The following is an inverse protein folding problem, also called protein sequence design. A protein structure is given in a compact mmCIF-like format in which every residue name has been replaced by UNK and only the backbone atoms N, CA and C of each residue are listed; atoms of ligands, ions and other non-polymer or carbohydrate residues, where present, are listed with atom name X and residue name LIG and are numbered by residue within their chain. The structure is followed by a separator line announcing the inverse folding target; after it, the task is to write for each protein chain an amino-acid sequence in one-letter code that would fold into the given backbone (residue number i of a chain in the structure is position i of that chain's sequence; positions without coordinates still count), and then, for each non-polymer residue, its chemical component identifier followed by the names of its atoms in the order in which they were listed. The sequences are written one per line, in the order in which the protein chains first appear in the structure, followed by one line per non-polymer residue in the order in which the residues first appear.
data_IF_705769105389
#
_entry.id   IF_705769105389
#
_cell.length_a   1.000
_cell.length_b   1.000
_cell.length_c   1.000
_cell.angle_alpha   90.00
_cell.angle_beta   90.00
_cell.angle_gamma   90.00
#
_symmetry.space_group_name_H-M   'P 1'
#
loop_
_entity.id
_entity.type
_entity.pdbx_description
1 polymer ?
#
# COMPACT_ATOMS: atom_id res chain seq x y z
N UNK A 1 -26.03 -20.13 7.95
CA UNK A 1 -25.76 -20.00 9.53
C UNK A 1 -25.50 -21.85 9.83
N UNK A 2 -25.62 -22.89 9.48
CA UNK A 2 -25.12 -24.04 9.57
C UNK A 2 -24.29 -24.19 9.28
N UNK A 3 -23.27 -23.76 8.24
CA UNK A 3 -22.08 -23.91 8.51
C UNK A 3 -20.88 -23.32 8.80
N UNK A 4 -21.45 -22.13 9.45
CA UNK A 4 -20.20 -21.30 10.42
C UNK A 4 -20.39 -22.03 12.04
N UNK A 5 -21.60 -22.10 12.05
CA UNK A 5 -22.12 -22.82 13.55
C UNK A 5 -21.76 -24.22 13.82
N UNK A 6 -21.89 -25.30 12.88
CA UNK A 6 -20.96 -26.50 12.98
C UNK A 6 -21.48 -27.30 14.40
N UNK A 7 -22.93 -27.52 13.83
CA UNK A 7 -23.80 -28.07 15.30
C UNK A 7 -24.07 -27.26 16.10
N UNK A 8 -23.91 -25.54 16.37
CA UNK A 8 -24.14 -24.97 17.13
C UNK A 8 -23.11 -23.97 17.89
N UNK A 9 -21.75 -24.74 17.41
CA UNK A 9 -20.62 -24.13 18.20
C UNK A 9 -20.33 -22.38 18.24
N UNK A 10 -20.12 -21.52 19.29
CA UNK A 10 -20.16 -19.91 19.33
C UNK A 10 -19.14 -19.60 18.79
N UNK A 11 -18.24 -18.43 18.61
CA UNK A 11 -16.65 -17.87 18.43
C UNK A 11 -15.69 -19.16 19.55
N UNK A 12 -16.10 -18.91 20.38
CA UNK A 12 -15.35 -19.57 21.67
C UNK A 12 -14.89 -20.46 21.68
N UNK A 13 -16.05 -21.39 21.30
CA UNK A 13 -15.82 -23.01 20.75
C UNK A 13 -15.16 -22.75 19.52
N UNK A 14 -15.05 -21.81 18.53
CA UNK A 14 -14.29 -22.19 17.91
C UNK A 14 -12.68 -22.01 17.82
N UNK A 15 -12.62 -20.54 18.97
CA UNK A 15 -11.19 -20.22 19.28
C UNK A 15 -10.87 -21.28 20.09
N UNK A 16 -11.39 -21.91 20.77
CA UNK A 16 -11.06 -23.14 22.01
C UNK A 16 -10.48 -24.65 20.75
N UNK A 17 -11.31 -24.84 19.82
CA UNK A 17 -10.67 -25.55 19.23
C UNK A 17 -9.18 -25.78 18.45
N UNK A 18 -9.50 -24.26 17.58
CA UNK A 18 -8.33 -24.22 17.09
C UNK A 18 -6.92 -23.92 17.69
N UNK A 19 -7.24 -23.43 19.00
CA UNK A 19 -6.28 -23.38 20.14
C UNK A 19 -5.92 -24.85 20.18
N UNK A 20 -6.51 -25.75 20.63
CA UNK A 20 -6.23 -26.83 21.25
C UNK A 20 -5.44 -27.87 20.26
N UNK A 21 -5.90 -27.59 19.08
CA UNK A 21 -5.58 -28.12 17.81
C UNK A 21 -3.96 -27.78 17.54
N UNK A 22 -3.84 -26.65 17.60
CA UNK A 22 -2.11 -25.94 17.67
C UNK A 22 -1.56 -26.27 19.11
N UNK A 23 -2.14 -26.28 20.20
CA UNK A 23 -1.26 -26.42 21.66
C UNK A 23 -0.96 -28.39 21.19
N UNK A 24 -1.70 -28.97 20.53
CA UNK A 24 -1.92 -30.25 20.47
C UNK A 24 -0.67 -30.62 19.65
N UNK A 25 -0.42 -29.75 18.62
CA UNK A 25 1.08 -29.67 17.66
C UNK A 25 2.43 -29.55 17.91
N UNK A 26 2.14 -28.49 18.95
CA UNK A 26 3.56 -27.63 19.73
C UNK A 26 3.68 -28.61 20.15
N UNK A 27 3.26 -29.20 21.55
CA UNK A 27 3.17 -30.28 22.47
C UNK A 27 3.96 -31.89 21.85
N UNK A 28 3.18 -32.00 20.93
CA UNK A 28 3.68 -33.26 19.96
C UNK A 28 5.37 -33.09 19.36
N UNK A 29 5.51 -31.77 18.85
CA UNK A 29 6.83 -30.89 18.89
C UNK A 29 8.06 -31.05 20.17
N UNK A 30 8.47 -32.21 20.45
CA UNK A 30 9.67 -31.50 21.58
C UNK A 30 10.75 -30.81 20.92
N UNK A 31 11.23 -30.84 19.42
CA UNK A 31 12.24 -29.87 19.28
C UNK A 31 12.17 -28.50 20.20
N UNK A 32 10.80 -27.73 19.89
CA UNK A 32 10.06 -26.53 20.53
C UNK A 32 10.63 -26.34 21.74
N UNK A 33 10.82 -27.29 22.67
CA UNK A 33 11.12 -27.16 23.67
C UNK A 33 10.07 -25.96 24.63
N UNK A 34 8.85 -26.18 24.54
CA UNK A 34 7.66 -25.63 24.33
C UNK A 34 6.37 -26.74 24.82
N UNK A 35 5.74 -26.08 26.14
CA UNK A 35 4.43 -26.71 26.37
C UNK A 35 3.63 -25.76 26.78
N UNK A 36 2.45 -26.02 25.38
CA UNK A 36 1.25 -24.86 25.71
C UNK A 36 0.20 -24.90 26.93
N UNK A 37 -0.09 -24.65 27.90
CA UNK A 37 -0.96 -24.11 28.51
C UNK A 37 -2.30 -24.47 27.96
N UNK A 38 -3.03 -24.87 29.20
CA UNK A 38 -4.93 -25.05 29.23
C UNK A 38 -5.14 -24.01 28.60
N UNK A 39 -6.22 -24.22 27.52
CA UNK A 39 -6.97 -22.81 27.02
C UNK A 39 -7.44 -21.77 27.79
N UNK A 40 -8.15 -22.26 28.85
CA UNK A 40 -8.50 -21.52 30.11
C UNK A 40 -7.23 -20.56 30.45
N UNK A 41 -6.21 -21.28 30.63
CA UNK A 41 -5.13 -20.45 31.56
C UNK A 41 -4.29 -19.78 30.21
N UNK A 42 -4.31 -20.31 28.91
CA UNK A 42 -4.05 -19.06 27.82
C UNK A 42 -5.16 -17.50 27.63
N UNK A 43 -5.84 -18.56 27.70
CA UNK A 43 -7.27 -17.16 27.66
C UNK A 43 -6.90 -16.26 28.72
N UNK A 44 -6.94 -16.21 30.22
CA UNK A 44 -7.19 -15.49 31.36
C UNK A 44 -5.24 -14.73 31.13
N UNK A 45 -4.74 -15.42 31.12
CA UNK A 45 -3.35 -14.95 30.74
C UNK A 45 -3.11 -13.78 29.67
N UNK A 46 -3.91 -13.78 28.75
CA UNK A 46 -3.91 -12.86 27.60
C UNK A 46 -2.51 -12.30 27.06
N UNK A 47 -1.60 -13.41 26.75
CA UNK A 47 -0.06 -12.89 26.34
C UNK A 47 0.05 -13.57 25.15
N UNK A 48 0.43 -12.89 24.38
CA UNK A 48 1.13 -13.72 23.39
C UNK A 48 2.02 -15.00 23.55
N UNK A 49 1.85 -16.31 22.79
CA UNK A 49 3.31 -16.92 23.11
C UNK A 49 4.08 -16.98 21.99
N UNK A 50 5.20 -16.96 22.75
CA UNK A 50 6.75 -16.20 22.10
C UNK A 50 6.93 -17.81 21.68
N UNK A 51 7.94 -18.31 20.59
CA UNK A 51 8.16 -19.08 19.89
C UNK A 51 9.33 -18.79 19.26
N UNK A 52 10.61 -19.53 19.80
CA UNK A 52 12.31 -18.98 19.72
C UNK A 52 12.67 -20.11 18.59
N UNK A 53 12.89 -19.63 17.81
CA UNK A 53 13.64 -20.22 16.87
C UNK A 53 14.97 -21.27 17.26
N UNK A 54 15.01 -22.58 16.95
CA UNK A 54 15.85 -24.00 17.25
C UNK A 54 16.90 -23.79 16.23
N UNK A 55 17.81 -24.61 16.49
CA UNK A 55 19.25 -24.23 15.51
C UNK A 55 18.83 -24.84 14.23
N UNK A 56 17.94 -25.89 13.92
CA UNK A 56 17.74 -26.38 13.16
C UNK A 56 16.27 -25.25 12.11
N UNK A 57 15.88 -24.85 12.66
CA UNK A 57 15.16 -23.46 12.30
C UNK A 57 15.35 -22.60 11.23
N UNK A 58 16.93 -22.05 12.34
CA UNK A 58 17.65 -20.95 12.29
C UNK A 58 18.44 -21.16 10.91
N UNK A 59 18.79 -22.98 10.61
CA UNK A 59 19.99 -23.36 9.43
C UNK A 59 18.94 -23.66 8.22
N UNK A 60 17.47 -23.46 8.25
CA UNK A 60 16.70 -23.81 7.54
C UNK A 60 17.20 -23.03 5.76
N UNK A 61 17.36 -23.35 4.96
CA UNK A 61 17.60 -23.01 3.46
C UNK A 61 16.47 -23.35 2.60
N UNK A 62 15.65 -22.35 2.39
CA UNK A 62 14.70 -22.25 0.88
C UNK A 62 14.92 -23.09 -0.37
N UNK A 63 14.32 -24.10 -0.43
CA UNK A 63 14.83 -24.63 -1.50
C UNK A 63 16.52 -25.56 -1.77
N UNK A 64 16.55 -25.88 -0.46
CA UNK A 64 17.95 -27.02 -0.11
C UNK A 64 18.03 -28.18 -1.48
N UNK A 65 16.86 -28.77 -0.86
CA UNK A 65 16.62 -30.25 -1.27
C UNK A 65 16.80 -30.00 -2.93
N UNK A 66 15.84 -28.94 -3.50
CA UNK A 66 15.90 -29.08 -5.30
C UNK A 66 17.59 -28.38 -5.79
N UNK A 67 17.77 -27.81 -4.65
CA UNK A 67 19.32 -27.13 -5.25
C UNK A 67 20.63 -28.06 -5.25
N UNK A 68 20.52 -29.08 -4.37
CA UNK A 68 21.10 -30.20 -4.30
C UNK A 68 20.94 -31.40 -5.66
N UNK A 69 19.43 -31.49 -5.45
CA UNK A 69 19.40 -32.43 -6.51
C UNK A 69 17.69 -32.30 -7.40
N UNK A 70 17.80 -31.05 -8.20
CA UNK A 70 16.63 -30.55 -9.31
C UNK A 70 15.79 -31.61 -9.82
N UNK A 71 16.08 -32.91 -10.06
CA UNK A 71 15.67 -34.20 -10.69
C UNK A 71 14.77 -34.90 -9.75
N UNK A 72 15.51 -35.43 -8.52
CA UNK A 72 14.63 -35.98 -7.60
C UNK A 72 13.58 -34.54 -6.82
N UNK A 73 13.91 -34.01 -6.20
CA UNK A 73 13.28 -32.64 -5.51
C UNK A 73 13.12 -31.42 -6.41
N UNK A 74 12.47 -31.75 -7.78
CA UNK A 74 11.71 -31.06 -8.36
C UNK A 74 10.92 -29.71 -8.08
N UNK A 75 10.67 -28.72 -8.58
CA UNK A 75 9.81 -27.81 -8.15
C UNK A 75 8.28 -28.18 -8.46
N UNK A 76 7.52 -27.76 -8.25
CA UNK A 76 5.87 -27.66 -8.25
C UNK A 76 5.27 -26.85 -9.50
N UNK A 77 6.11 -26.64 -10.18
CA UNK A 77 6.23 -25.91 -11.67
C UNK A 77 5.99 -26.55 -12.81
N UNK A 78 5.64 -26.69 -13.75
CA UNK A 78 5.03 -27.63 -14.89
C UNK A 78 6.55 -28.67 -15.34
N UNK A 79 7.86 -27.77 -15.40
CA UNK A 79 8.84 -28.70 -16.00
C UNK A 79 10.13 -28.87 -15.03
N UNK A 80 9.32 -28.80 -13.40
CA UNK A 80 10.31 -29.11 -12.10
C UNK A 80 11.39 -28.01 -11.66
N UNK A 81 11.31 -26.96 -12.86
CA UNK A 81 12.65 -26.19 -12.85
C UNK A 81 12.20 -24.68 -12.61
N UNK A 82 12.99 -24.32 -12.37
CA UNK A 82 12.60 -22.45 -11.99
C UNK A 82 12.10 -22.15 -13.51
N UNK A 83 11.24 -21.19 -13.23
CA UNK A 83 10.14 -20.88 -14.61
C UNK A 83 10.27 -19.30 -14.81
N UNK A 84 11.41 -19.27 -16.21
CA UNK A 84 11.91 -18.37 -16.73
C UNK A 84 11.19 -17.61 -17.60
N UNK A 85 10.30 -18.80 -18.26
CA UNK A 85 9.93 -18.75 -19.20
C UNK A 85 8.37 -19.00 -19.00
N UNK A 86 7.42 -18.60 -19.17
CA UNK A 86 6.09 -19.73 -18.60
C UNK A 86 5.10 -19.79 -20.26
N UNK A 87 4.77 -21.16 -20.80
CA UNK A 87 4.18 -21.37 -21.48
C UNK A 87 2.92 -21.30 -21.46
N UNK A 88 2.36 -21.21 -20.36
CA UNK A 88 1.24 -20.79 -19.83
C UNK A 88 0.74 -19.30 -20.19
N UNK A 89 1.45 -18.42 -20.32
CA UNK A 89 1.31 -17.24 -20.32
C UNK A 89 1.37 -16.91 -21.70
N UNK A 90 2.34 -17.47 -22.79
CA UNK A 90 2.70 -17.63 -23.93
C UNK A 90 1.22 -17.90 -24.69
N UNK A 91 0.93 -19.13 -24.20
CA UNK A 91 -0.22 -19.38 -24.71
C UNK A 91 -1.78 -18.70 -24.90
N UNK A 92 -1.19 -17.35 -23.99
CA UNK A 92 -2.56 -16.31 -23.91
C UNK A 92 -2.45 -15.19 -25.02
N UNK A 93 -1.13 -15.28 -25.39
CA UNK A 93 -0.92 -14.22 -26.35
C UNK A 93 -1.11 -12.90 -25.91
N UNK A 94 -0.67 -12.49 -25.04
CA UNK A 94 -1.38 -11.07 -24.36
C UNK A 94 -0.32 -9.71 -25.20
N UNK A 95 -0.51 -8.40 -25.37
CA UNK A 95 0.21 -7.90 -26.00
C UNK A 95 0.79 -7.03 -24.67
N UNK A 96 0.30 -6.95 -24.22
CA UNK A 96 1.32 -6.39 -23.02
C UNK A 96 1.68 -6.96 -21.43
N UNK A 97 1.84 -8.34 -21.65
CA UNK A 97 2.19 -9.28 -20.64
C UNK A 97 3.01 -10.68 -21.89
N UNK A 98 4.06 -10.35 -21.48
CA UNK A 98 4.80 -11.53 -22.25
C UNK A 98 5.12 -12.99 -21.25
N UNK A 99 5.60 -13.78 -21.83
CA UNK A 99 6.02 -15.09 -20.59
C UNK A 99 7.36 -14.94 -20.35
N UNK A 100 7.59 -14.00 -20.11
CA UNK A 100 8.90 -13.80 -19.27
C UNK A 100 8.82 -12.20 -19.00
N UNK A 101 9.42 -11.70 -17.91
CA UNK A 101 9.77 -10.24 -17.91
C UNK A 101 10.36 -9.12 -19.01
N UNK A 102 9.82 -8.61 -18.92
CA UNK A 102 9.81 -7.79 -20.55
C UNK A 102 10.05 -6.06 -19.76
N UNK A 103 10.60 -5.11 -20.46
CA UNK A 103 10.38 -4.00 -20.25
C UNK A 103 9.13 -3.68 -20.80
N UNK A 104 8.15 -2.82 -20.58
CA UNK A 104 7.17 -1.90 -21.32
C UNK A 104 7.42 -0.53 -20.91
N UNK A 105 7.41 0.52 -21.90
CA UNK A 105 7.35 1.72 -21.44
C UNK A 105 6.20 2.31 -20.96
N UNK A 106 5.98 2.73 -20.05
CA UNK A 106 4.98 2.76 -19.36
C UNK A 106 4.20 4.15 -19.73
N UNK A 107 2.78 4.70 -19.29
CA UNK A 107 2.15 5.48 -20.01
C UNK A 107 2.63 6.67 -19.84
N UNK A 108 2.60 7.43 -18.81
CA UNK A 108 3.77 8.63 -17.99
C UNK A 108 4.72 8.45 -17.55
N UNK A 109 5.78 9.13 -17.82
CA UNK A 109 6.84 9.08 -17.00
C UNK A 109 8.19 9.88 -17.50
N UNK A 110 9.18 9.96 -16.59
CA UNK A 110 9.87 11.50 -16.70
C UNK A 110 10.76 11.32 -17.89
N UNK A 111 10.90 10.02 -18.90
CA UNK A 111 11.82 9.68 -19.80
C UNK A 111 11.28 10.07 -20.99
N UNK A 112 10.01 9.83 -21.04
CA UNK A 112 9.03 10.77 -22.46
C UNK A 112 9.51 11.90 -23.02
N UNK A 113 9.96 11.67 -24.03
CA UNK A 113 10.12 12.78 -24.86
C UNK A 113 9.09 14.19 -24.80
N UNK A 114 7.97 14.20 -24.96
CA UNK A 114 6.16 14.85 -24.76
C UNK A 114 6.01 14.80 -23.60
N UNK A 115 6.24 14.99 -22.43
CA UNK A 115 5.73 14.43 -21.31
C UNK A 115 4.65 15.79 -21.18
N UNK A 116 3.69 15.24 -20.38
CA UNK A 116 1.92 15.65 -20.29
C UNK A 116 1.92 16.90 -18.86
N UNK A 117 3.08 16.44 -18.19
CA UNK A 117 3.77 17.23 -16.68
C UNK A 117 4.86 16.78 -16.47
N UNK A 118 5.11 18.28 -15.27
CA UNK A 118 6.53 17.94 -15.30
C UNK A 118 7.09 16.95 -14.31
N UNK A 119 5.98 16.71 -13.11
CA UNK A 119 6.74 15.86 -12.08
C UNK A 119 5.92 14.25 -11.88
N UNK A 120 6.37 13.45 -11.71
CA UNK A 120 6.45 11.86 -11.46
C UNK A 120 5.94 12.08 -10.27
N UNK A 121 4.55 11.25 -9.74
CA UNK A 121 3.77 11.33 -8.98
C UNK A 121 3.73 9.55 -8.01
N UNK A 122 4.12 9.67 -7.17
CA UNK A 122 4.82 8.46 -5.98
C UNK A 122 3.29 8.68 -5.23
N UNK A 123 2.47 7.32 -5.28
CA UNK A 123 1.30 7.61 -4.12
C UNK A 123 1.97 5.98 -3.86
N UNK A 124 2.22 6.00 -2.30
CA UNK A 124 2.49 5.06 -1.33
C UNK A 124 2.13 5.27 -0.43
N UNK A 125 1.72 4.00 0.49
CA UNK A 125 1.25 3.71 1.78
C UNK A 125 1.40 4.98 2.84
N UNK A 126 0.27 5.25 3.59
CA UNK A 126 0.82 6.54 4.72
C UNK A 126 1.34 6.00 5.95
N UNK A 127 1.87 6.21 6.84
CA UNK A 127 2.84 6.08 8.34
C UNK A 127 2.00 5.95 9.47
N UNK A 128 1.09 7.05 9.20
CA UNK A 128 0.01 7.50 10.38
C UNK A 128 -1.31 6.95 10.23
N UNK A 129 -1.69 6.46 9.49
CA UNK A 129 -2.81 5.33 8.86
C UNK A 129 -3.00 4.55 8.14
N UNK A 130 -3.91 3.55 7.88
CA UNK A 130 -3.91 2.43 7.15
C UNK A 130 -4.67 2.55 6.15
N UNK A 131 -4.66 2.66 4.95
CA UNK A 131 -4.85 3.34 3.86
C UNK A 131 -6.14 4.48 4.15
N UNK A 132 -7.37 4.41 3.38
CA UNK A 132 -8.21 5.30 4.16
C UNK A 132 -8.88 5.41 5.82
N UNK A 133 -8.05 4.27 6.16
CA UNK A 133 -9.37 4.43 7.56
C UNK A 133 -8.02 5.42 8.65
N UNK A 134 -8.64 5.60 9.59
CA UNK A 134 -8.14 7.50 10.78
C UNK A 134 -7.81 8.25 9.99
N UNK A 135 -8.62 8.59 8.52
CA UNK A 135 -8.38 9.83 8.59
C UNK A 135 -8.82 10.74 9.19
N UNK A 136 -10.19 10.30 9.71
CA UNK A 136 -10.56 11.28 10.87
C UNK A 136 -10.55 11.46 11.77
N UNK A 137 -9.49 10.62 12.32
CA UNK A 137 -8.97 10.62 14.41
C UNK A 137 -8.16 11.82 14.37
N UNK A 138 -7.84 11.80 15.85
CA UNK A 138 -6.78 12.89 15.86
C UNK A 138 -4.79 12.47 15.22
N UNK A 139 -4.93 11.30 14.68
CA UNK A 139 -3.66 11.19 14.18
C UNK A 139 -3.46 12.33 12.78
N UNK A 140 -4.56 12.42 12.87
CA UNK A 140 -4.62 13.36 10.96
C UNK A 140 -3.85 14.78 11.42
N UNK A 141 -3.80 15.01 12.85
CA UNK A 141 -2.97 16.15 13.08
C UNK A 141 -1.79 16.43 13.32
N UNK A 142 -1.36 14.60 13.21
CA UNK A 142 0.18 14.74 13.31
C UNK A 142 0.66 15.16 11.79
N UNK A 143 0.23 14.70 10.54
CA UNK A 143 1.14 14.23 9.48
C UNK A 143 0.32 15.50 8.48
N UNK A 144 -0.95 15.90 8.53
CA UNK A 144 -1.02 16.99 8.08
C UNK A 144 -0.85 18.35 8.11
N UNK A 145 -0.16 18.99 6.78
CA UNK A 145 -0.06 20.13 6.45
C UNK A 145 -0.94 21.05 5.82
N UNK A 146 -0.87 22.09 6.05
CA UNK A 146 -2.48 23.35 5.71
C UNK A 146 -3.86 22.25 6.14
N UNK A 147 -3.97 21.61 6.86
CA UNK A 147 -5.10 20.43 7.24
C UNK A 147 -5.57 19.55 6.01
N UNK A 148 -4.78 19.59 4.99
CA UNK A 148 -4.77 18.27 3.90
C UNK A 148 -3.40 17.45 4.12
N UNK A 149 -3.84 16.48 3.10
CA UNK A 149 -2.58 15.72 2.79
C UNK A 149 -1.57 16.13 2.34
N UNK A 150 -0.06 15.97 2.61
CA UNK A 150 1.00 16.56 2.23
C UNK A 150 1.46 16.32 1.22
N UNK A 151 2.02 17.08 0.26
CA UNK A 151 2.76 16.62 -0.99
C UNK A 151 4.17 17.19 -0.73
N UNK A 152 4.46 15.84 -0.59
CA UNK A 152 6.18 15.67 -0.67
C UNK A 152 7.16 16.39 -1.70
N UNK A 153 7.76 17.40 -1.60
CA UNK A 153 8.64 18.00 -2.32
C UNK A 153 9.95 18.50 -2.66
N UNK A 154 10.81 17.90 -3.67
CA UNK A 154 12.26 17.92 -3.13
C UNK A 154 12.48 19.82 -2.93
N UNK A 155 13.79 20.56 -2.06
CA UNK A 155 14.24 21.64 -1.76
C UNK A 155 14.05 22.62 -3.00
N UNK A 156 14.94 21.89 -3.99
CA UNK A 156 15.38 23.12 -4.70
C UNK A 156 14.08 23.01 -6.37
N UNK A 157 13.54 22.12 -6.32
CA UNK A 157 11.86 22.21 -7.23
C UNK A 157 11.08 22.93 -6.41
N UNK A 158 10.87 23.03 -5.14
CA UNK A 158 10.14 23.93 -4.85
C UNK A 158 10.81 25.66 -4.62
N UNK A 159 11.77 25.84 -4.32
CA UNK A 159 12.14 27.01 -4.58
C UNK A 159 11.82 27.23 -6.20
N UNK A 160 12.36 26.68 -7.54
CA UNK A 160 11.92 27.20 -8.56
C UNK A 160 10.28 27.56 -8.88
N UNK A 161 9.87 26.94 -8.19
CA UNK A 161 8.20 27.23 -8.48
C UNK A 161 7.62 27.95 -7.12
N UNK A 162 8.42 28.68 -6.32
CA UNK A 162 8.21 29.58 -5.34
C UNK A 162 7.28 29.33 -4.11
N UNK A 163 7.71 28.00 -3.92
CA UNK A 163 6.80 27.07 -3.26
C UNK A 163 7.46 27.11 -1.49
N UNK A 164 7.16 27.00 -0.67
CA UNK A 164 7.79 27.10 0.76
C UNK A 164 6.92 25.77 1.68
N UNK A 165 7.80 25.70 2.50
CA UNK A 165 7.39 24.89 3.74
C UNK A 165 5.89 25.16 4.20
N UNK A 166 4.89 24.42 4.08
CA UNK A 166 3.58 24.57 4.88
C UNK A 166 2.43 25.58 3.89
N UNK A 167 3.02 25.71 2.90
CA UNK A 167 2.32 26.67 1.65
C UNK A 167 1.22 25.32 1.05
N UNK A 168 -0.08 26.18 1.09
CA UNK A 168 -1.49 25.36 -0.10
C UNK A 168 -0.83 25.41 -1.30
N UNK A 169 -0.40 24.23 -1.81
CA UNK A 169 -0.43 23.88 -3.35
C UNK A 169 -1.65 23.22 -4.11
N UNK A 170 -1.61 23.94 -5.48
CA UNK A 170 -2.84 22.99 -6.73
C UNK A 170 -1.56 21.55 -7.18
N UNK A 171 -2.00 20.46 -7.52
CA UNK A 171 -1.51 19.59 -7.69
C UNK A 171 -2.68 18.94 -8.90
N UNK A 172 -2.14 19.02 -10.27
CA UNK A 172 -3.29 19.18 -11.23
C UNK A 172 -2.90 17.93 -12.63
N UNK A 173 -3.58 17.38 -12.82
CA UNK A 173 -3.13 17.15 -14.43
C UNK A 173 -4.47 16.84 -15.55
N UNK A 174 -4.67 16.48 -16.56
CA UNK A 174 -5.46 16.73 -17.69
C UNK A 174 -7.00 15.37 -16.83
N UNK A 175 -6.39 14.90 -15.65
CA UNK A 175 -7.63 14.04 -14.92
C UNK A 175 -8.22 15.12 -14.08
N UNK A 176 -7.62 15.91 -13.23
CA UNK A 176 -8.15 16.23 -12.37
C UNK A 176 -7.35 17.58 -11.67
N UNK A 177 -7.75 17.92 -10.07
CA UNK A 177 -6.65 18.58 -9.72
C UNK A 177 -7.40 18.31 -8.05
N UNK A 178 -6.07 18.30 -6.89
CA UNK A 178 -6.67 18.23 -5.63
C UNK A 178 -5.12 19.83 -5.14
N UNK A 179 -6.27 19.94 -3.95
CA UNK A 179 -5.17 20.91 -2.95
C UNK A 179 -4.47 20.28 -2.36
N UNK A 180 -3.11 20.00 -1.62
CA UNK A 180 -2.40 19.54 -0.81
C UNK A 180 -1.46 20.71 -0.03
N UNK A 181 -0.80 20.11 0.87
CA UNK A 181 -0.22 20.65 2.12
C UNK A 181 1.46 20.84 1.66
N UNK A 182 1.97 21.77 1.21
CA UNK A 182 3.40 21.99 0.86
C UNK A 182 4.78 21.12 2.28
N UNK A 183 4.89 19.74 1.74
CA UNK A 183 5.61 19.31 2.86
C UNK A 183 7.45 19.28 1.67
N UNK A 184 8.25 20.18 2.18
CA UNK A 184 9.64 20.82 1.60
C UNK A 184 10.29 19.54 2.18
N UNK A 185 11.55 18.72 1.53
CA UNK A 185 12.44 18.10 2.05
C UNK A 185 13.35 17.70 0.80
N UNK A 186 14.94 17.78 1.07
CA UNK A 186 15.87 16.42 0.53
C UNK A 186 15.95 15.04 0.26
N UNK A 187 14.30 13.90 1.11
CA UNK A 187 14.54 13.27 1.31
C UNK A 187 13.63 12.27 -0.09
N UNK A 188 13.43 13.25 -0.80
CA UNK A 188 12.99 13.06 -2.09
C UNK A 188 13.95 13.36 -3.26
N UNK A 189 14.09 12.82 -4.11
CA UNK A 189 14.69 13.67 -5.59
C UNK A 189 14.12 14.58 -6.46
N UNK A 190 15.03 15.19 -7.20
CA UNK A 190 14.17 16.28 -8.02
C UNK A 190 13.61 15.60 -9.27
N UNK A 191 12.25 16.11 -9.57
CA UNK A 191 11.62 15.58 -10.83
C UNK A 191 10.08 14.68 -10.19
N UNK A 192 10.20 14.58 -9.23
CA UNK A 192 9.88 13.52 -7.89
C UNK A 192 8.91 13.98 -7.39
N UNK A 193 7.38 13.68 -7.05
CA UNK A 193 6.64 14.50 -5.73
C UNK A 193 5.82 13.10 -4.82
N UNK A 194 5.71 12.82 -3.80
CA UNK A 194 4.73 12.00 -3.35
C UNK A 194 3.91 12.66 -2.57
N UNK A 195 2.31 11.58 -2.57
CA UNK A 195 1.34 12.36 -1.84
C UNK A 195 1.04 10.97 -1.26
N UNK A 196 0.28 10.47 -0.15
CA UNK A 196 -0.13 9.41 0.40
C UNK A 196 -1.20 8.53 -0.40
N UNK A 197 -1.47 7.88 -0.43
CA UNK A 197 -2.94 6.64 -0.75
C UNK A 197 -3.65 7.00 -0.05
N UNK A 198 -5.25 6.73 -0.12
CA UNK A 198 -6.26 6.81 0.99
C UNK A 198 -6.94 8.37 1.29
N UNK A 199 -6.50 9.56 0.67
CA UNK A 199 -6.94 10.20 1.56
C UNK A 199 -8.51 10.16 1.07
N UNK A 200 -9.42 10.64 1.95
CA UNK A 200 -10.65 10.82 1.44
C UNK A 200 -11.23 12.00 0.33
N UNK A 201 -11.92 11.76 -0.85
CA UNK A 201 -12.45 12.68 -1.26
C UNK A 201 -13.07 13.60 -1.20
N UNK A 202 -13.08 14.71 -1.13
CA UNK A 202 -14.09 16.54 -0.31
C UNK A 202 -13.65 16.93 -1.89
N UNK A 203 -14.90 16.51 -2.80
CA UNK A 203 -14.58 17.70 -3.77
C UNK A 203 -15.88 18.97 -3.75
N UNK A 204 -14.95 19.93 -4.12
CA UNK A 204 -15.64 21.27 -4.41
C UNK A 204 -16.82 21.03 -5.80
N UNK A 205 -17.77 22.15 -6.04
CA UNK A 205 -18.78 22.20 -7.17
C UNK A 205 -18.03 22.42 -8.75
N UNK A 206 -16.58 22.40 -8.79
CA UNK A 206 -16.07 22.75 -9.82
C UNK A 206 -15.16 21.28 -9.95
N UNK A 207 -15.23 20.47 -9.13
CA UNK A 207 -14.48 19.18 -8.94
C UNK A 207 -12.87 18.54 -8.24
N UNK A 208 -12.47 20.36 -8.04
CA UNK A 208 -11.40 20.15 -7.15
C UNK A 208 -11.49 19.54 -6.07
N UNK A 209 -10.62 18.71 -5.49
CA UNK A 209 -10.84 17.46 -4.68
C UNK A 209 -9.71 18.66 -3.55
N UNK A 210 -10.23 19.25 -2.45
CA UNK A 210 -9.84 19.84 -1.29
C UNK A 210 -8.32 19.28 -0.18
N UNK A 211 -8.92 17.94 -0.18
CA UNK A 211 -8.40 17.29 0.88
C UNK A 211 -7.06 16.49 0.21
N UNK A 212 -6.70 16.70 -0.84
CA UNK A 212 -5.48 16.14 -1.55
C UNK A 212 -5.50 14.32 -1.65
N UNK A 213 -6.79 14.14 -2.34
CA UNK A 213 -6.77 12.13 -2.88
C UNK A 213 -5.60 12.39 -4.27
N UNK A 214 -4.75 11.65 -4.23
CA UNK A 214 -4.15 11.18 -5.06
C UNK A 214 -5.05 10.19 -6.77
N UNK A 215 -5.88 10.00 -6.01
CA UNK A 215 -6.70 9.26 -6.98
C UNK A 215 -7.42 9.62 -7.99
N UNK A 216 -7.62 11.00 -8.01
CA UNK A 216 -8.14 12.04 -8.85
C UNK A 216 -7.12 12.01 -10.07
N UNK A 217 -5.46 12.03 -9.72
CA UNK A 217 -4.44 12.03 -10.73
C UNK A 217 -4.14 11.14 -10.91
N UNK A 218 -4.39 9.79 -10.55
CA UNK A 218 -3.64 8.85 -11.36
C UNK A 218 -4.28 8.22 -12.62
N UNK A 219 -4.21 6.72 -12.98
CA UNK A 219 -4.07 6.40 -14.50
C UNK A 219 -5.50 5.17 -13.52
N UNK A 220 -6.54 5.65 -14.25
CA UNK A 220 -7.31 4.23 -14.45
C UNK A 220 -7.24 2.90 -15.66
N UNK A 221 -5.96 2.23 -15.34
CA UNK A 221 -5.63 1.47 -16.40
C UNK A 221 -5.35 -0.29 -15.10
N UNK A 222 -5.25 -1.10 -15.85
CA UNK A 222 -4.68 -2.82 -15.30
C UNK A 222 -3.14 -2.59 -15.30
N UNK A 223 -2.23 -3.35 -14.97
CA UNK A 223 -1.24 -3.63 -15.09
C UNK A 223 -0.97 -4.11 -16.49
N UNK A 224 -2.28 -5.15 -16.78
CA UNK A 224 -1.87 -6.12 -17.82
C UNK A 224 -3.41 -6.50 -18.43
N UNK A 225 -3.33 -7.07 -19.41
CA UNK A 225 -4.68 -7.93 -19.46
C UNK A 225 -4.56 -9.39 -19.01
N UNK A 226 -3.58 -9.57 -18.09
CA UNK A 226 -3.39 -10.45 -17.34
C UNK A 226 -3.59 -10.13 -15.87
N UNK A 227 -3.50 -9.22 -15.33
CA UNK A 227 -3.68 -8.48 -14.22
C UNK A 227 -4.08 -7.59 -13.86
N UNK A 228 -5.36 -6.96 -13.06
CA UNK A 228 -6.15 -5.83 -12.36
C UNK A 228 -5.68 -5.44 -11.27
N UNK A 229 -4.31 -5.36 -11.69
CA UNK A 229 -3.28 -4.32 -10.79
C UNK A 229 -3.02 -3.01 -10.73
N UNK A 230 -3.22 -2.08 -10.05
CA UNK A 230 -2.87 -0.49 -10.49
C UNK A 230 -2.00 -0.08 -10.78
N UNK A 231 -1.97 0.90 -11.58
CA UNK A 231 -0.85 1.42 -11.95
C UNK A 231 -0.81 3.25 -11.64
N UNK A 232 -0.54 3.19 -10.60
CA UNK A 232 -0.78 4.58 -9.44
C UNK A 232 0.41 5.21 -9.84
N UNK A 233 1.97 4.48 -9.89
CA UNK A 233 2.63 5.05 -9.74
C UNK A 233 3.70 5.05 -10.82
N UNK A 234 3.01 5.52 -12.22
CA UNK A 234 2.91 6.03 -13.55
C UNK A 234 2.28 7.55 -13.66
N UNK A 235 1.96 7.98 -13.03
CA UNK A 235 0.98 9.22 -12.98
C UNK A 235 1.93 10.56 -13.02
N UNK A 236 2.15 11.28 -14.15
CA UNK A 236 2.74 12.77 -13.90
C UNK A 236 1.77 13.65 -13.75
N UNK A 237 2.38 14.85 -12.82
CA UNK A 237 1.48 16.30 -12.41
C UNK A 237 2.47 17.11 -12.75
N UNK A 238 1.36 18.41 -12.74
CA UNK A 238 2.07 19.63 -12.09
C UNK A 238 1.84 19.94 -10.74
N UNK A 239 2.99 21.09 -10.11
CA UNK A 239 2.34 21.51 -9.26
C UNK A 239 2.39 22.84 -9.24
N UNK A 240 1.88 24.02 -8.54
CA UNK A 240 1.94 25.94 -8.22
C UNK A 240 1.85 26.11 -6.78
N UNK A 241 2.04 27.06 -6.61
CA UNK A 241 1.42 27.53 -5.46
C UNK A 241 -0.15 28.28 -5.93
N UNK A 242 -1.02 27.72 -4.70
CA UNK A 242 -2.21 27.98 -5.37
C UNK A 242 -2.83 29.40 -4.85
N UNK A 243 -3.37 29.91 -5.56
CA UNK A 243 -4.08 31.17 -5.37
C UNK A 243 -5.08 31.43 -5.08
N UNK A 244 -5.84 31.60 -3.70
CA UNK A 244 -7.21 31.63 -3.54
C UNK A 244 -8.30 32.65 -4.51
N UNK A 245 -9.55 31.85 -5.14
CA UNK A 245 -9.76 32.93 -6.01
C UNK A 245 -11.53 33.68 -4.70
N UNK A 246 -11.96 34.64 -4.92
CA UNK A 246 -12.69 34.75 -3.74
C UNK A 246 -13.84 34.05 -4.30
N UNK A 247 -14.43 33.51 -3.03
CA UNK A 247 -15.96 32.82 -3.45
C UNK A 247 -15.61 31.21 -3.26
N UNK A 248 -14.51 30.96 -4.10
CA UNK A 248 -14.11 29.59 -3.93
C UNK A 248 -14.27 28.84 -2.71
N UNK A 249 -14.69 27.55 -2.86
CA UNK A 249 -15.15 26.51 -1.42
C UNK A 249 -13.90 25.75 -1.73
N UNK A 250 -12.65 26.25 -0.97
CA UNK A 250 -12.02 25.53 -0.16
C UNK A 250 -11.80 25.10 0.84
N UNK A 251 -12.92 24.71 1.84
CA UNK A 251 -12.78 24.44 3.06
C UNK A 251 -13.66 23.31 3.04
N UNK A 252 -12.87 22.34 3.86
CA UNK A 252 -13.11 20.87 4.12
C UNK A 252 -14.11 20.44 4.66
N UNK A 253 -15.05 19.75 4.62
CA UNK A 253 -16.51 19.38 4.62
C UNK A 253 -16.44 18.15 5.50
N UNK A 254 -15.87 17.18 4.79
CA UNK A 254 -15.73 15.54 5.25
C UNK A 254 -14.61 15.65 6.25
N UNK A 255 -14.66 14.49 6.99
CA UNK A 255 -13.93 14.21 7.51
C UNK A 255 -12.69 14.68 8.51
N UNK A 256 -12.95 15.71 9.48
CA UNK A 256 -12.18 16.80 10.45
C UNK A 256 -12.30 15.65 11.67
N UNK A 257 -11.57 15.56 12.41
CA UNK A 257 -11.68 14.67 13.98
C UNK A 257 -13.19 15.40 13.98
N UNK A 258 -13.55 14.17 14.81
CA UNK A 258 -14.75 14.62 15.74
C UNK A 258 -14.10 16.04 17.08
N UNK A 259 -15.16 16.90 17.03
CA UNK A 259 -14.72 17.86 18.55
C UNK A 259 -14.36 16.99 19.57
N UNK A 260 -13.42 17.86 20.07
CA UNK A 260 -13.14 16.93 21.50
C UNK A 260 -12.18 15.65 21.50
N UNK A 261 -12.15 15.32 20.30
CA UNK A 261 -11.11 14.02 19.98
C UNK A 261 -9.61 14.46 20.32
N UNK A 262 -8.90 13.79 21.12
CA UNK A 262 -7.65 13.97 21.66
C UNK A 262 -6.56 13.35 21.02
#
# INVERSE_FOLDING_TARGET
AEVYTDGGKTEMDWIKEFYEGAASAVNANTALGIQMPSFEQWWEKNEPTEFYETPESAAYVSFEDFRNDPVLEALGTPRGLIEIYSDTIAAMNYKDCGAHPMWFEPVEWLGMKDKPAKFHLLSIHPYDRLHSQQSNTSNRRRYAVADREPVLINTEDAKELGIKQGDLVRVYNARGEILAGANVSDDIMRGVVQIFEGAWYDPNAEGLCKNGNPNVLTIDLPTSELANGNIAHTALVNIELYKHKAGEDIKLTAFMPPKGAK
#
